data_IF_554161637100
#
_entry.id   IF_554161637100
#
_cell.length_a   1.000
_cell.length_b   1.000
_cell.length_c   1.000
_cell.angle_alpha   90.00
_cell.angle_beta   90.00
_cell.angle_gamma   90.00
#
_symmetry.space_group_name_H-M   'P 1'
#
loop_
_entity.id
_entity.type
_entity.pdbx_description
1 polymer ?
#
# COMPACT_ATOMS: atom_id res chain seq x y z
N UNK A 1 -10.33 12.51 16.42
CA UNK A 1 -8.92 11.97 15.87
C UNK A 1 -9.03 11.59 14.35
N UNK A 2 -8.36 12.09 13.14
CA UNK A 2 -8.64 11.77 11.99
C UNK A 2 -7.97 10.29 11.78
N UNK A 3 -8.86 9.68 10.81
CA UNK A 3 -8.25 8.38 10.46
C UNK A 3 -7.39 7.98 9.92
N UNK A 4 -6.59 6.72 9.90
CA UNK A 4 -5.41 7.17 9.36
C UNK A 4 -6.40 6.18 7.90
N UNK A 5 -6.03 7.10 6.81
CA UNK A 5 -6.33 6.53 5.48
C UNK A 5 -5.55 5.99 4.28
N UNK A 6 -6.23 4.72 4.12
CA UNK A 6 -5.62 3.78 3.21
C UNK A 6 -5.93 3.35 1.77
N UNK A 7 -5.49 3.77 0.50
CA UNK A 7 -5.40 3.16 -0.34
C UNK A 7 -4.84 2.04 -1.02
N UNK A 8 -5.71 0.81 -1.91
CA UNK A 8 -4.55 -0.03 -1.61
C UNK A 8 -4.94 -0.85 -2.57
N UNK A 9 -3.99 -1.73 -3.41
CA UNK A 9 -4.63 -2.95 -5.05
C UNK A 9 -4.19 -3.91 -4.27
N UNK A 10 -5.29 -4.92 -4.55
CA UNK A 10 -5.05 -6.35 -4.47
C UNK A 10 -5.13 -7.28 -5.85
N UNK A 11 -4.38 -8.08 -5.80
CA UNK A 11 -4.13 -8.85 -7.03
C UNK A 11 -4.81 -10.46 -6.80
N UNK A 12 -4.41 -10.93 -5.81
CA UNK A 12 -4.77 -12.38 -4.96
C UNK A 12 -4.81 -12.43 -3.77
N UNK A 13 -5.39 -10.91 -2.67
CA UNK A 13 -5.68 -11.06 -1.75
C UNK A 13 -4.93 -10.83 -0.56
N UNK A 14 -3.69 -10.92 -0.70
CA UNK A 14 -2.78 -10.76 0.24
C UNK A 14 -2.75 -9.09 0.74
N UNK A 15 -2.75 -8.04 -0.22
CA UNK A 15 -2.81 -6.77 0.38
C UNK A 15 -4.12 -6.69 0.89
N UNK A 16 -5.36 -6.86 1.03
CA UNK A 16 -6.89 -7.12 1.15
C UNK A 16 -6.60 -7.67 2.92
N UNK A 17 -5.82 -8.59 2.38
CA UNK A 17 -5.64 -9.64 3.97
C UNK A 17 -5.11 -8.47 4.98
N UNK A 18 -4.19 -7.93 4.34
CA UNK A 18 -2.79 -7.37 5.87
C UNK A 18 -3.76 -5.81 5.74
N UNK A 19 -4.06 -5.64 5.35
CA UNK A 19 -4.74 -4.30 5.16
C UNK A 19 -6.33 -4.40 6.42
N UNK A 20 -6.85 -5.68 6.11
CA UNK A 20 -7.69 -6.09 7.00
C UNK A 20 -7.43 -6.36 8.57
N UNK A 21 -6.28 -6.91 8.40
CA UNK A 21 -5.60 -7.19 9.87
C UNK A 21 -5.38 -5.47 10.85
N UNK A 22 -4.32 -4.90 9.71
CA UNK A 22 -4.47 -3.53 10.03
C UNK A 22 -5.48 -2.76 10.99
N UNK A 23 -6.34 -2.88 10.32
CA UNK A 23 -8.10 -2.40 10.61
C UNK A 23 -8.13 -2.82 12.15
N UNK A 24 -8.18 -4.17 12.33
CA UNK A 24 -8.37 -4.39 13.36
C UNK A 24 -7.64 -4.19 14.57
N UNK A 25 -6.27 -4.62 13.62
CA UNK A 25 -4.96 -3.96 15.25
C UNK A 25 -5.12 -2.52 15.66
N UNK A 26 -5.74 -1.82 14.45
CA UNK A 26 -6.04 -0.07 14.69
C UNK A 26 -7.32 0.04 15.54
N UNK A 27 -8.33 -0.64 15.71
CA UNK A 27 -9.85 -0.80 16.78
C UNK A 27 -9.21 -0.66 17.92
N UNK A 28 -8.08 -2.43 18.24
CA UNK A 28 -7.74 -2.54 19.33
C UNK A 28 -6.72 -1.58 20.32
N UNK A 29 -6.29 -0.88 19.39
CA UNK A 29 -5.33 0.02 19.99
C UNK A 29 -6.08 1.25 20.01
N UNK A 30 -7.07 1.78 19.39
CA UNK A 30 -8.18 2.65 19.80
C UNK A 30 -9.11 2.65 20.85
N UNK A 31 -9.27 1.40 21.10
CA UNK A 31 -9.75 0.61 22.92
C UNK A 31 -8.91 1.06 23.76
N UNK A 32 -7.64 1.05 23.83
CA UNK A 32 -6.53 1.47 24.52
C UNK A 32 -6.78 2.16 25.18
N UNK A 33 -6.56 3.07 24.36
CA UNK A 33 -6.13 4.67 24.12
C UNK A 33 -7.31 5.43 22.79
N UNK A 34 -8.02 6.26 23.14
CA UNK A 34 -8.95 7.39 22.11
C UNK A 34 -7.85 8.13 21.31
N UNK A 35 -6.69 7.95 21.32
CA UNK A 35 -5.39 9.25 20.57
C UNK A 35 -5.16 8.16 19.65
N UNK A 36 -5.23 6.88 19.65
CA UNK A 36 -5.13 6.25 18.74
C UNK A 36 -5.81 6.08 17.59
N UNK A 37 -5.24 6.34 16.28
CA UNK A 37 -6.23 6.30 14.90
C UNK A 37 -6.56 5.16 14.46
N UNK A 38 -7.93 5.35 14.27
CA UNK A 38 -8.15 4.01 13.70
C UNK A 38 -7.88 4.22 12.12
N UNK A 39 -7.80 3.30 11.57
CA UNK A 39 -7.78 3.07 10.19
C UNK A 39 -8.74 2.68 9.11
N UNK A 40 -8.68 3.45 8.40
CA UNK A 40 -9.89 3.77 7.53
C UNK A 40 -9.16 3.18 5.79
N UNK A 41 -9.93 2.60 5.10
CA UNK A 41 -9.18 1.90 3.59
C UNK A 41 -10.26 2.03 2.38
N UNK A 42 -9.91 2.54 1.37
CA UNK A 42 -10.61 2.16 0.48
C UNK A 42 -9.80 0.85 -0.94
N UNK A 43 -10.45 0.02 -1.35
CA UNK A 43 -9.76 -0.39 -2.37
C UNK A 43 -9.94 -0.25 -3.97
N UNK A 44 -8.91 0.36 -4.46
CA UNK A 44 -8.44 0.61 -5.65
C UNK A 44 -8.60 -0.45 -6.77
N UNK A 45 -9.56 -0.47 -7.93
CA UNK A 45 -9.17 -1.77 -8.87
C UNK A 45 -9.67 -0.85 -10.39
N UNK A 46 -9.64 -2.01 -11.10
CA UNK A 46 -9.81 -1.46 -12.43
C UNK A 46 -11.90 -0.86 -12.91
N UNK A 47 -12.22 -1.29 -11.82
CA UNK A 47 -13.36 -1.10 -11.57
C UNK A 47 -13.87 0.43 -10.86
N UNK A 48 -12.93 0.91 -10.45
CA UNK A 48 -13.44 1.70 -9.91
C UNK A 48 -13.29 3.33 -10.00
N UNK A 49 -14.24 3.99 -10.15
CA UNK A 49 -14.61 5.64 -10.97
C UNK A 49 -13.41 6.54 -9.98
N UNK A 50 -12.38 6.77 -10.80
CA UNK A 50 -11.60 7.89 -10.58
C UNK A 50 -12.07 9.15 -9.79
N UNK A 51 -11.95 9.55 -8.69
CA UNK A 51 -12.18 10.28 -7.35
C UNK A 51 -11.13 11.17 -6.80
N UNK A 52 -11.54 12.81 -7.03
CA UNK A 52 -10.52 13.77 -6.12
C UNK A 52 -10.51 12.97 -4.74
N UNK A 53 -9.41 12.62 -4.11
CA UNK A 53 -9.16 12.37 -2.58
C UNK A 53 -9.61 14.05 -1.85
N UNK A 54 -9.50 14.03 -0.75
CA UNK A 54 -9.96 15.22 -0.09
C UNK A 54 -9.27 15.18 1.82
N UNK A 55 -8.35 13.98 1.60
CA UNK A 55 -7.48 13.90 2.88
C UNK A 55 -6.52 13.42 2.46
N UNK A 56 -5.33 13.62 3.38
CA UNK A 56 -3.81 12.50 3.21
C UNK A 56 -4.06 11.11 3.19
N UNK A 57 -3.08 10.55 2.70
CA UNK A 57 -3.57 9.07 2.26
C UNK A 57 -2.06 8.34 2.23
N UNK A 58 -2.36 7.01 2.39
CA UNK A 58 -0.50 6.50 2.16
C UNK A 58 -1.63 4.79 1.18
N UNK A 59 -0.43 5.05 0.29
CA UNK A 59 -0.91 3.39 -0.90
C UNK A 59 0.00 2.32 -0.36
N UNK A 60 -0.84 1.34 -0.61
CA UNK A 60 -0.14 0.06 -0.62
C UNK A 60 -0.12 -0.62 -1.16
N UNK A 61 0.75 -0.87 -2.18
CA UNK A 61 0.62 -1.91 -3.41
C UNK A 61 1.52 -2.81 -2.91
N UNK A 62 1.04 -3.90 -3.78
CA UNK A 62 1.89 -5.47 -3.90
C UNK A 62 2.56 -5.90 -4.96
N UNK A 63 3.49 -6.55 -5.61
CA UNK A 63 4.40 -6.44 -6.83
C UNK A 63 4.11 -8.16 -7.09
N UNK A 64 3.61 -8.28 -8.51
CA UNK A 64 3.70 -9.73 -8.76
C UNK A 64 3.92 -9.37 -9.98
N UNK A 65 5.07 -10.57 -11.00
CA UNK A 65 5.81 -10.43 -11.66
C UNK A 65 5.37 -11.40 -12.35
N UNK A 66 5.59 -11.52 -14.22
CA UNK A 66 5.02 -11.92 -15.00
C UNK A 66 6.10 -13.24 -15.40
N UNK A 67 5.96 -14.92 -14.79
CA UNK A 67 6.61 -15.69 -15.21
C UNK A 67 8.16 -15.47 -15.22
N UNK A 68 8.42 -14.73 -15.51
CA UNK A 68 10.26 -14.55 -15.46
C UNK A 68 10.82 -15.29 -14.36
N UNK A 69 12.14 -15.38 -14.63
CA UNK A 69 13.03 -15.93 -13.72
C UNK A 69 13.29 -14.82 -13.03
N UNK A 70 12.71 -13.12 -12.87
CA UNK A 70 13.68 -12.33 -12.39
C UNK A 70 14.69 -11.88 -12.51
N UNK A 71 15.46 -11.98 -13.65
CA UNK A 71 16.81 -12.04 -14.09
C UNK A 71 16.96 -11.06 -16.04
N UNK A 72 15.64 -11.52 -16.42
CA UNK A 72 16.14 -11.21 -18.03
C UNK A 72 14.92 -10.08 -18.40
N UNK A 73 14.84 -9.76 -19.27
CA UNK A 73 13.85 -8.66 -19.94
C UNK A 73 12.78 -9.39 -20.49
N UNK A 74 12.41 -11.23 -20.12
CA UNK A 74 10.79 -11.14 -20.03
C UNK A 74 9.94 -11.32 -18.89
N UNK A 75 10.58 -10.47 -17.61
CA UNK A 75 9.90 -10.22 -16.53
C UNK A 75 9.01 -9.09 -16.86
N UNK A 76 7.74 -8.88 -16.22
CA UNK A 76 6.42 -8.53 -16.27
C UNK A 76 6.09 -8.40 -15.29
N UNK A 77 5.60 -6.66 -14.78
CA UNK A 77 4.58 -6.96 -13.55
C UNK A 77 3.25 -7.29 -14.19
N UNK A 78 2.59 -7.99 -13.51
CA UNK A 78 1.37 -8.65 -13.73
C UNK A 78 0.24 -7.18 -13.36
N UNK A 79 0.22 -6.35 -12.44
CA UNK A 79 -0.16 -5.46 -12.01
C UNK A 79 -1.02 -3.76 -13.14
N UNK A 80 -2.44 -4.02 -13.22
CA UNK A 80 -2.51 -2.70 -14.44
C UNK A 80 -2.13 -2.00 -13.94
N UNK A 81 -1.93 -0.93 -14.33
CA UNK A 81 -1.68 0.82 -14.34
C UNK A 81 -2.56 1.74 -13.28
N UNK A 82 -4.06 1.02 -12.88
CA UNK A 82 -4.75 1.31 -12.52
C UNK A 82 -4.43 2.23 -10.90
N UNK A 83 -4.02 1.56 -10.36
CA UNK A 83 -3.04 2.40 -8.71
C UNK A 83 -2.71 3.51 -9.65
N UNK A 84 -1.38 3.52 -10.28
CA UNK A 84 -0.72 4.56 -10.77
C UNK A 84 -1.82 5.81 -11.72
N UNK A 85 -2.27 5.19 -12.31
CA UNK A 85 -3.29 6.26 -13.04
C UNK A 85 -3.86 6.63 -11.55
N UNK A 86 -4.66 6.13 -10.78
CA UNK A 86 -5.66 6.62 -9.54
C UNK A 86 -4.78 7.90 -9.15
N UNK A 87 -3.48 7.66 -8.55
CA UNK A 87 -2.32 8.60 -7.55
C UNK A 87 -2.66 9.64 -8.89
N UNK A 88 -2.38 9.72 -9.83
CA UNK A 88 -1.88 10.85 -10.87
C UNK A 88 -2.76 11.23 -11.52
N UNK A 89 -4.58 10.98 -10.81
CA UNK A 89 -5.17 11.69 -11.18
C UNK A 89 -5.98 13.14 -10.79
N UNK A 90 -5.91 14.03 -11.43
CA UNK A 90 -6.10 15.33 -10.81
C UNK A 90 -4.99 15.31 -10.02
N UNK A 91 -5.10 16.17 -8.47
CA UNK A 91 -4.59 16.52 -7.53
C UNK A 91 -4.21 15.51 -6.54
N UNK A 92 -4.33 14.00 -6.45
CA UNK A 92 -4.40 12.76 -5.99
C UNK A 92 -3.17 12.88 -5.14
N UNK A 93 -1.83 13.33 -6.01
CA UNK A 93 -0.67 12.65 -5.41
C UNK A 93 0.09 13.67 -4.46
N UNK A 94 -0.59 14.86 -4.53
CA UNK A 94 -0.46 15.91 -3.75
C UNK A 94 -0.77 15.41 -2.09
N UNK A 95 -1.96 14.44 -2.19
CA UNK A 95 -2.00 13.46 -1.13
C UNK A 95 -1.37 12.89 -0.75
N UNK A 96 -1.05 11.90 -1.59
CA UNK A 96 -0.27 10.87 -0.87
C UNK A 96 1.00 11.34 -0.18
N UNK A 97 0.94 10.66 1.47
CA UNK A 97 2.28 10.67 2.72
C UNK A 97 2.72 9.68 1.80
N UNK A 98 2.67 8.91 1.50
CA UNK A 98 3.79 7.68 1.08
C UNK A 98 3.02 6.34 0.64
N UNK A 99 4.26 5.59 0.47
CA UNK A 99 4.01 4.20 -0.14
C UNK A 99 3.98 3.07 0.24
N UNK A 100 3.70 1.95 0.80
CA UNK A 100 3.95 0.79 1.91
C UNK A 100 3.85 -0.17 0.49
N UNK A 101 4.77 -1.45 0.47
CA UNK A 101 4.87 -2.15 -0.78
C UNK A 101 4.91 -3.34 0.05
N UNK A 102 4.65 -4.80 -0.92
CA UNK A 102 4.55 -6.05 -0.84
C UNK A 102 4.78 -6.47 -1.71
N UNK A 103 5.49 -8.08 -1.80
CA UNK A 103 6.18 -8.89 -2.63
C UNK A 103 6.75 -9.92 -1.97
N UNK A 104 7.35 -10.51 -3.02
CA UNK A 104 7.82 -12.22 -2.79
C UNK A 104 9.33 -11.60 -2.48
N UNK A 105 10.24 -12.10 -1.43
CA UNK A 105 11.59 -11.71 -1.81
C UNK A 105 12.43 -12.82 -2.15
N UNK A 106 11.86 -13.68 -3.03
CA UNK A 106 12.38 -14.49 -4.32
C UNK A 106 12.51 -13.92 -4.73
N UNK A 107 12.07 -12.70 -5.28
CA UNK A 107 12.43 -12.08 -6.64
C UNK A 107 13.20 -10.99 -6.02
N UNK A 108 14.26 -11.23 -5.35
CA UNK A 108 15.55 -10.65 -4.85
C UNK A 108 15.15 -8.56 -5.39
N UNK A 109 16.09 -8.60 -6.16
CA UNK A 109 15.57 -6.74 -6.63
C UNK A 109 14.83 -6.63 -7.03
N UNK A 110 13.76 -6.92 -7.53
CA UNK A 110 12.50 -7.09 -7.96
C UNK A 110 11.46 -6.78 -7.11
N UNK A 111 11.69 -7.02 -5.21
CA UNK A 111 10.91 -6.96 -4.05
C UNK A 111 10.64 -5.99 -4.00
N UNK A 112 9.11 -5.61 -3.74
CA UNK A 112 8.23 -4.19 -3.73
C UNK A 112 8.94 -3.60 -4.67
N UNK A 113 8.96 -3.81 -6.18
CA UNK A 113 9.34 -2.69 -7.25
C UNK A 113 7.88 -1.70 -7.41
N UNK A 114 7.13 -2.67 -7.58
CA UNK A 114 5.40 -1.75 -7.85
C UNK A 114 5.66 -0.36 -6.60
N UNK A 115 6.43 -0.51 -5.72
CA UNK A 115 5.76 0.47 -4.20
C UNK A 115 7.56 1.57 -5.02
N UNK A 116 8.18 1.08 -5.09
CA UNK A 116 9.59 1.62 -5.50
C UNK A 116 9.11 2.80 -6.59
N UNK A 117 8.67 2.22 -7.82
CA UNK A 117 8.65 2.65 -8.68
C UNK A 117 7.69 3.85 -8.98
N UNK A 118 6.55 4.08 -7.79
CA UNK A 118 5.31 4.56 -7.32
C UNK A 118 6.35 5.88 -6.90
N UNK A 119 6.88 5.48 -5.73
CA UNK A 119 7.39 6.09 -5.20
C UNK A 119 8.42 7.33 -5.75
N UNK A 120 9.22 6.90 -6.89
CA UNK A 120 10.09 7.83 -7.39
C UNK A 120 9.50 8.39 -8.43
N UNK A 121 8.03 7.76 -9.34
CA UNK A 121 7.07 8.68 -9.84
C UNK A 121 6.56 9.74 -9.51
N UNK A 122 5.96 9.38 -8.27
CA UNK A 122 5.18 10.77 -7.83
C UNK A 122 5.95 11.40 -6.50
N UNK A 123 7.05 10.89 -6.29
CA UNK A 123 8.12 11.94 -5.39
C UNK A 123 7.42 12.01 -4.18
N UNK A 124 7.20 10.84 -3.53
CA UNK A 124 6.62 10.56 -1.90
C UNK A 124 7.74 9.38 -1.70
N UNK A 125 7.65 9.19 -0.28
CA UNK A 125 8.42 8.54 0.18
C UNK A 125 7.81 7.10 0.12
N UNK A 126 8.88 5.97 0.12
CA UNK A 126 8.67 4.12 0.42
C UNK A 126 9.03 4.71 2.02
N UNK A 127 7.84 4.22 2.51
CA UNK A 127 7.87 3.79 4.08
C UNK A 127 7.89 2.46 4.71
N UNK A 128 7.81 1.67 4.30
CA UNK A 128 8.07 0.38 4.87
C UNK A 128 7.31 -0.92 3.61
N UNK A 129 8.16 -1.96 4.11
CA UNK A 129 7.52 -3.11 2.87
C UNK A 129 7.44 -4.51 4.04
N UNK A 130 6.68 -5.20 3.45
CA UNK A 130 6.04 -6.67 4.04
C UNK A 130 6.08 -8.26 2.92
N UNK A 131 6.17 -8.81 3.66
CA UNK A 131 6.48 -10.05 2.42
C UNK A 131 5.09 -10.56 2.32
N UNK A 132 4.84 -10.73 1.36
CA UNK A 132 3.38 -11.55 1.31
C UNK A 132 2.07 -10.68 1.62
N UNK A 133 1.83 -11.99 3.17
CA UNK A 133 0.76 -11.50 3.76
C UNK A 133 0.82 -10.50 4.64
N UNK A 134 2.42 -10.64 5.23
CA UNK A 134 3.15 -9.75 6.67
C UNK A 134 2.68 -11.20 7.50
N UNK A 135 3.47 -10.67 8.61
CA UNK A 135 3.08 -10.81 9.87
C UNK A 135 2.66 -10.33 10.75
N UNK A 136 1.73 -10.53 12.08
CA UNK A 136 1.57 -9.53 13.23
C UNK A 136 2.51 -8.25 13.97
N UNK A 137 3.84 -8.96 13.78
CA UNK A 137 5.14 -8.02 13.96
C UNK A 137 4.84 -6.91 12.55
N UNK A 138 4.86 -7.34 11.04
CA UNK A 138 4.38 -6.00 10.35
C UNK A 138 3.31 -5.55 10.44
N UNK A 139 2.02 -5.90 10.69
CA UNK A 139 1.33 -4.97 11.41
C UNK A 139 1.53 -4.01 12.50
N UNK A 140 2.20 -4.32 13.67
CA UNK A 140 2.22 -3.68 14.70
C UNK A 140 3.27 -2.71 14.09
N UNK A 141 4.25 -3.18 13.34
CA UNK A 141 5.27 -1.77 12.75
C UNK A 141 4.99 -1.31 11.72
N UNK A 142 4.05 -1.54 10.87
CA UNK A 142 3.20 -0.56 10.20
C UNK A 142 2.83 0.32 10.85
N UNK A 143 1.37 0.05 11.51
CA UNK A 143 0.86 0.78 12.26
C UNK A 143 1.62 1.82 13.17
N UNK A 144 2.28 1.63 13.51
CA UNK A 144 3.43 2.76 14.24
C UNK A 144 3.26 3.73 13.63
N UNK A 145 4.24 3.02 12.39
CA UNK A 145 4.87 4.18 11.50
C UNK A 145 3.91 4.94 10.50
N UNK A 146 2.37 4.78 10.26
CA UNK A 146 1.65 5.65 9.96
C UNK A 146 1.01 6.83 10.83
N UNK A 147 0.38 6.11 12.30
CA UNK A 147 -0.06 6.90 12.92
C UNK A 147 1.28 7.70 13.38
N UNK A 148 2.79 7.69 13.49
CA UNK A 148 3.51 8.80 13.63
C UNK A 148 3.85 9.85 12.51
N UNK A 149 3.45 9.74 11.19
CA UNK A 149 3.19 10.31 10.36
C UNK A 149 2.17 10.98 9.50
#
# INVERSE_FOLDING_TARGET
MTPIKILFISIEGNTRSFVKDLTKYAVGMHDQDATNPLVESKEISDQSDFENETQPYFVFVPTYLDGGNGIDNGVKELMTNTMGEYIGYEHNADLCHGIVGSGNRNFNEQYCLTAKRYASRFNVPFLADYELRGTGRDVERIYKLLAAG
#
